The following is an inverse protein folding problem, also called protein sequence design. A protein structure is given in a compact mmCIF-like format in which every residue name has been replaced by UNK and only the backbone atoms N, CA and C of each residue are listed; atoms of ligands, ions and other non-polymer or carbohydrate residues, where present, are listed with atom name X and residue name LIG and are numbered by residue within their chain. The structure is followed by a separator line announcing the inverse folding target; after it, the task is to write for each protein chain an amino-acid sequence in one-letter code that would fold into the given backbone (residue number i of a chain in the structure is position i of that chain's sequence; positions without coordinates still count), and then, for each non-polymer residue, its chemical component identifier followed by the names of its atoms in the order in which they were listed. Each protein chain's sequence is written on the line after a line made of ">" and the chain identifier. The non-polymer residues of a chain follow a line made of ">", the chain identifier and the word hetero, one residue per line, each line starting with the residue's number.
data_IF_210145557976
#
_entry.id   IF_210145557976
#
_cell.length_a   1.000
_cell.length_b   1.000
_cell.length_c   1.000
_cell.angle_alpha   90.00
_cell.angle_beta   90.00
_cell.angle_gamma   90.00
#
_symmetry.space_group_name_H-M   'P 1'
#
loop_
_entity.id
_entity.type
_entity.pdbx_description
1 polymer ?
#
# COMPACT_ATOMS: atom_id res chain seq x y z
N UNK A 1 -2.42 -10.64 13.90
CA UNK A 1 -3.54 -10.13 13.58
C UNK A 1 -3.29 -9.58 11.92
N UNK A 2 -2.25 -9.79 11.20
CA UNK A 2 -2.22 -9.54 10.11
C UNK A 2 -3.01 -10.13 8.96
N UNK A 3 -3.15 -11.35 9.40
CA UNK A 3 -4.07 -12.31 8.66
C UNK A 3 -5.66 -11.57 8.65
N UNK A 4 -6.15 -11.16 9.72
CA UNK A 4 -7.35 -10.29 9.54
C UNK A 4 -7.32 -9.37 8.14
N UNK A 5 -6.63 -8.76 8.62
CA UNK A 5 -6.21 -7.32 7.56
C UNK A 5 -6.35 -7.61 5.97
N UNK A 6 -5.14 -8.85 6.00
CA UNK A 6 -5.65 -9.15 4.36
C UNK A 6 -6.69 -10.00 3.94
N UNK A 7 -7.50 -10.64 4.73
CA UNK A 7 -8.44 -11.24 4.26
C UNK A 7 -9.77 -10.70 4.88
N UNK A 8 -9.89 -9.41 5.14
CA UNK A 8 -10.47 -7.98 5.12
C UNK A 8 -10.32 -7.28 3.97
N UNK A 9 -9.05 -6.70 3.16
CA UNK A 9 -8.82 -6.53 2.14
C UNK A 9 -9.71 -7.36 1.05
N UNK A 10 -9.19 -8.06 0.58
CA UNK A 10 -9.36 -8.94 -0.31
C UNK A 10 -10.84 -8.99 -0.35
N UNK A 11 -12.06 -9.52 0.33
CA UNK A 11 -13.12 -9.51 0.50
C UNK A 11 -13.79 -7.99 0.02
N UNK A 12 -13.13 -7.09 0.64
CA UNK A 12 -13.69 -5.74 0.34
C UNK A 12 -13.62 -5.38 -1.39
N UNK A 13 -11.66 -5.81 -1.66
CA UNK A 13 -11.69 -5.23 -3.50
C UNK A 13 -12.38 -6.33 -4.28
N UNK A 14 -12.60 -7.75 -3.90
CA UNK A 14 -13.26 -8.42 -4.87
C UNK A 14 -14.87 -8.18 -4.79
N UNK A 15 -15.76 -7.67 -4.07
CA UNK A 15 -17.03 -7.38 -3.77
C UNK A 15 -16.81 -5.95 -4.68
N UNK A 16 -16.43 -5.12 -4.62
CA UNK A 16 -15.79 -3.33 -5.27
C UNK A 16 -15.90 -3.86 -6.43
N UNK A 17 -14.43 -4.75 -6.82
CA UNK A 17 -14.60 -5.11 -8.41
C UNK A 17 -15.73 -5.77 -9.23
N UNK A 18 -16.31 -6.82 -8.65
CA UNK A 18 -17.69 -7.34 -8.55
C UNK A 18 -18.59 -6.32 -9.37
N UNK A 19 -18.91 -5.54 -8.55
CA UNK A 19 -19.43 -4.50 -9.33
C UNK A 19 -19.57 -3.23 -9.54
N UNK A 20 -18.15 -3.58 -10.34
CA UNK A 20 -17.55 -2.43 -12.11
C UNK A 20 -16.43 -1.76 -11.22
N UNK A 21 -16.64 -1.51 -10.06
CA UNK A 21 -14.86 -0.50 -9.67
C UNK A 21 -13.84 -1.27 -9.79
N UNK A 22 -12.72 -0.31 -10.29
CA UNK A 22 -11.25 -0.98 -10.47
C UNK A 22 -10.00 0.21 -9.59
N UNK A 23 -9.29 -0.41 -9.53
CA UNK A 23 -7.89 -0.08 -9.16
C UNK A 23 -7.21 1.46 -10.06
N UNK A 24 -7.58 2.53 -9.16
CA UNK A 24 -7.40 3.95 -10.60
C UNK A 24 -6.56 4.85 -9.29
N UNK A 25 -6.29 6.28 -10.11
CA UNK A 25 -5.34 7.44 -9.56
C UNK A 25 -6.38 8.10 -9.10
N UNK A 26 -7.29 8.35 -9.07
CA UNK A 26 -8.54 9.48 -8.61
C UNK A 26 -9.77 8.92 -8.06
N UNK A 27 -10.22 9.84 -7.11
CA UNK A 27 -11.06 9.42 -6.27
C UNK A 27 -11.64 8.47 -5.82
N UNK A 28 -12.89 7.15 -6.31
CA UNK A 28 -13.29 5.90 -5.75
C UNK A 28 -11.95 4.97 -6.03
N UNK A 29 -11.53 5.40 -7.01
CA UNK A 29 -10.46 3.85 -7.41
C UNK A 29 -9.27 4.04 -6.96
N UNK A 30 -9.29 5.20 -6.24
CA UNK A 30 -7.68 5.96 -5.74
C UNK A 30 -7.63 5.13 -3.96
N UNK A 31 -8.64 5.31 -3.70
CA UNK A 31 -9.17 4.52 -2.85
C UNK A 31 -9.15 2.78 -2.52
N UNK A 32 -10.04 2.30 -3.55
CA UNK A 32 -9.49 1.22 -3.77
C UNK A 32 -7.72 0.64 -4.30
N UNK A 33 -6.94 0.93 -4.82
CA UNK A 33 -5.58 1.28 -5.15
C UNK A 33 -4.87 1.15 -3.30
N UNK A 34 -5.31 2.15 -2.70
CA UNK A 34 -4.65 1.88 -0.97
C UNK A 34 -5.05 0.90 -0.69
N UNK A 35 -6.21 0.35 -0.30
CA UNK A 35 -6.40 -0.68 -0.05
C UNK A 35 -5.82 -2.09 -0.65
N UNK A 36 -5.61 -1.94 -1.57
CA UNK A 36 -4.92 -3.60 -2.37
C UNK A 36 -3.32 -3.53 -1.87
N UNK A 37 -2.71 -1.84 -2.21
CA UNK A 37 -1.21 -1.88 -1.41
C UNK A 37 -1.36 -2.01 -0.23
N UNK A 38 -1.99 -1.78 0.67
CA UNK A 38 -1.52 -2.11 2.17
C UNK A 38 -1.79 -3.54 2.38
N UNK A 39 -2.78 -4.12 1.50
CA UNK A 39 -3.21 -5.59 1.95
C UNK A 39 -1.83 -6.71 1.27
N UNK A 40 -1.47 -6.25 0.01
CA UNK A 40 -0.31 -6.40 -0.42
C UNK A 40 1.41 -6.44 0.50
N UNK A 41 1.78 -5.40 0.84
CA UNK A 41 2.31 -4.73 2.06
C UNK A 41 1.92 -5.36 2.96
N UNK A 42 1.43 -5.67 3.89
CA UNK A 42 0.96 -6.51 5.07
C UNK A 42 1.43 -8.03 5.00
N UNK A 43 0.81 -8.71 3.57
CA UNK A 43 1.31 -9.88 3.59
C UNK A 43 2.62 -10.18 3.17
N UNK A 44 3.03 -9.48 2.18
CA UNK A 44 5.20 -9.71 2.22
C UNK A 44 5.69 -9.24 3.16
N UNK A 45 5.41 -7.91 4.10
CA UNK A 45 6.10 -7.50 4.41
C UNK A 45 5.92 -8.30 6.09
N UNK A 46 4.95 -8.73 7.13
CA UNK A 46 4.58 -9.65 7.99
C UNK A 46 3.91 -11.25 7.61
N UNK A 47 3.47 -11.30 6.67
CA UNK A 47 3.09 -12.62 7.15
C UNK A 47 4.60 -13.77 5.75
N UNK A 48 5.24 -12.87 4.85
CA UNK A 48 6.45 -12.94 4.25
C UNK A 48 5.87 -14.12 3.71
N UNK A 49 4.37 -13.32 2.79
CA UNK A 49 3.85 -13.93 1.52
C UNK A 49 4.99 -13.69 0.39
N UNK A 50 5.09 -14.87 -0.79
CA UNK A 50 5.34 -14.93 -1.81
C UNK A 50 5.05 -13.80 -3.11
N UNK A 51 5.24 -13.22 -4.06
CA UNK A 51 4.64 -12.58 -5.46
C UNK A 51 3.25 -13.65 -5.69
N UNK A 52 2.10 -12.60 -5.93
CA UNK A 52 1.27 -13.40 -6.24
C UNK A 52 0.92 -14.12 -5.13
N UNK A 53 0.56 -13.76 -4.07
CA UNK A 53 -0.03 -14.56 -3.34
C UNK A 53 -1.72 -13.83 -2.51
N UNK A 54 -1.71 -12.61 -3.49
CA UNK A 54 -3.63 -11.84 -3.10
C UNK A 54 -3.89 -12.34 -4.29
N UNK A 55 -3.75 -12.17 -5.30
CA UNK A 55 -4.83 -13.19 -6.31
C UNK A 55 -5.30 -14.16 -6.06
N UNK A 56 -4.61 -14.80 -5.84
CA UNK A 56 -5.13 -16.78 -5.60
C UNK A 56 -5.80 -16.35 -4.23
N UNK A 57 -6.17 -14.98 -3.52
CA UNK A 57 -7.24 -15.12 -2.27
C UNK A 57 -8.30 -15.09 -3.26
N UNK A 58 -8.49 -14.56 -4.23
CA UNK A 58 -9.93 -14.44 -4.78
C UNK A 58 -10.67 -15.87 -5.03
N UNK A 59 -9.94 -16.54 -5.68
CA UNK A 59 -10.96 -17.72 -5.28
C UNK A 59 -11.19 -18.23 -4.25
N UNK A 60 -10.47 -18.22 -3.17
CA UNK A 60 -11.02 -18.55 -2.03
C UNK A 60 -11.90 -17.56 -1.59
N UNK A 61 -12.10 -16.50 -1.64
CA UNK A 61 -13.47 -15.39 -1.42
C UNK A 61 -14.77 -15.93 -2.48
N UNK A 62 -14.46 -15.97 -3.43
CA UNK A 62 -15.40 -16.62 -4.55
C UNK A 62 -16.02 -17.88 -4.25
N UNK A 63 -15.26 -19.03 -3.03
CA UNK A 63 -15.22 -20.30 -2.97
C UNK A 63 -16.14 -20.14 -2.02
N UNK A 64 -16.27 -18.80 -0.23
CA UNK A 64 -16.51 -18.49 0.64
C UNK A 64 -17.93 -18.20 0.57
N UNK A 65 -18.19 -17.15 -0.09
CA UNK A 65 -19.13 -16.33 -0.49
C UNK A 65 -20.19 -15.99 -1.73
N UNK A 66 -19.15 -16.45 -2.98
CA UNK A 66 -19.93 -16.73 -3.91
C UNK A 66 -21.57 -17.43 -4.21
N UNK A 67 -21.79 -18.06 -3.04
CA UNK A 67 -23.60 -18.18 -2.79
C UNK A 67 -24.24 -16.99 -3.00
N UNK A 68 -23.87 -16.35 -1.88
CA UNK A 68 -24.32 -14.89 -1.69
C UNK A 68 -24.47 -13.76 -2.65
N UNK A 69 -23.03 -13.81 -3.56
CA UNK A 69 -23.11 -12.63 -4.36
C UNK A 69 -22.06 -13.42 -5.53
N UNK A 70 -23.58 -14.04 -6.67
CA UNK A 70 -22.97 -14.54 -7.68
C UNK A 70 -22.60 -13.94 -9.10
N UNK A 71 -22.46 -12.28 -9.09
CA UNK A 71 -21.91 -11.90 -9.39
C UNK A 71 -19.94 -12.28 -9.36
N UNK A 72 -19.60 -12.47 -7.74
CA UNK A 72 -18.31 -12.77 -7.94
C UNK A 72 -17.86 -14.29 -8.29
N UNK A 73 -19.27 -15.03 -8.57
CA UNK A 73 -18.09 -16.17 -9.79
C UNK A 73 -18.26 -15.94 -10.97
N UNK A 74 -19.26 -15.05 -11.54
CA UNK A 74 -18.92 -14.59 -12.93
C UNK A 74 -18.10 -13.69 -13.55
N UNK A 75 -17.36 -12.84 -12.47
CA UNK A 75 -16.37 -11.99 -12.40
C UNK A 75 -14.63 -12.43 -11.80
N UNK A 76 -14.79 -14.04 -11.03
CA UNK A 76 -13.46 -14.40 -10.95
C UNK A 76 -12.49 -14.06 -11.73
N UNK A 77 -12.43 -14.13 -12.75
CA UNK A 77 -10.88 -13.92 -13.70
C UNK A 77 -10.59 -12.53 -13.47
N UNK A 78 -11.70 -12.16 -13.85
CA UNK A 78 -11.70 -10.26 -14.33
C UNK A 78 -11.02 -9.81 -13.14
N UNK A 79 -11.77 -9.92 -11.78
CA UNK A 79 -11.10 -9.73 -10.38
C UNK A 79 -9.79 -10.20 -9.99
N UNK A 80 -9.44 -11.68 -10.67
CA UNK A 80 -8.09 -12.04 -10.49
C UNK A 80 -7.08 -11.37 -10.97
N UNK A 81 -7.35 -11.24 -12.09
CA UNK A 81 -6.27 -10.40 -13.39
C UNK A 81 -6.07 -8.73 -13.38
N UNK A 82 -7.29 -8.46 -12.77
CA UNK A 82 -7.13 -6.91 -11.48
C UNK A 82 -5.76 -6.76 -10.68
N UNK A 83 -6.40 -7.36 -9.79
CA UNK A 83 -5.43 -7.51 -8.36
C UNK A 83 -4.21 -8.58 -9.26
N UNK A 84 -3.93 -8.97 -9.60
CA UNK A 84 -2.24 -9.40 -10.18
C UNK A 84 -1.74 -8.70 -11.14
N UNK A 85 -2.50 -7.74 -11.85
CA UNK A 85 -1.69 -6.96 -12.43
C UNK A 85 -1.52 -5.44 -11.71
N UNK A 86 -2.32 -5.61 -10.77
CA UNK A 86 -1.86 -4.32 -10.20
C UNK A 86 -1.49 -4.74 -8.48
N UNK A 87 -0.74 -5.77 -8.47
CA UNK A 87 -0.10 -6.71 -7.22
C UNK A 87 2.12 -6.50 -8.29
N UNK A 88 1.08 -7.00 -9.34
CA UNK A 88 2.66 -6.43 -9.91
C UNK A 88 3.47 -5.41 -10.48
N UNK A 89 2.37 -4.50 -10.70
CA UNK A 89 2.37 -2.82 -10.78
C UNK A 89 3.09 -2.52 -9.50
N UNK A 90 2.65 -3.15 -8.43
CA UNK A 90 3.04 -2.45 -7.22
C UNK A 90 4.33 -2.83 -6.84
N UNK A 91 4.66 -4.60 -6.74
CA UNK A 91 5.61 -4.98 -6.71
C UNK A 91 7.51 -4.00 -7.35
N UNK A 92 7.30 -3.93 -8.66
CA UNK A 92 7.77 -3.23 -9.00
C UNK A 92 8.52 -1.86 -9.03
N UNK A 93 7.23 -1.43 -8.05
CA UNK A 93 7.54 0.56 -7.60
C UNK A 93 7.89 0.34 -6.35
N UNK A 94 7.81 -0.68 -5.23
CA UNK A 94 8.50 -1.12 -4.61
C UNK A 94 9.75 -1.08 -3.98
N UNK A 95 10.23 -1.81 -5.02
CA UNK A 95 11.67 -2.61 -5.63
C UNK A 95 12.32 -1.31 -5.52
N UNK A 96 12.06 -0.39 -6.81
CA UNK A 96 12.56 0.88 -7.17
C UNK A 96 12.81 1.59 -6.15
N UNK A 97 11.46 2.00 -5.18
CA UNK A 97 11.00 2.94 -3.50
C UNK A 97 12.29 2.13 -2.54
N UNK A 98 12.49 0.95 -2.55
CA UNK A 98 13.75 0.66 -1.39
C UNK A 98 15.05 0.98 -2.19
N UNK A 99 15.39 1.17 -3.79
CA UNK A 99 16.53 1.46 -3.61
C UNK A 99 16.88 2.70 -3.89
N UNK A 100 15.75 3.24 -3.99
CA UNK A 100 16.01 5.09 -4.26
C UNK A 100 15.90 5.54 -2.68
N UNK A 101 15.26 4.95 -1.73
CA UNK A 101 15.13 5.21 -0.30
C UNK A 101 17.11 4.72 0.21
N UNK A 102 17.64 3.39 -0.15
CA UNK A 102 18.94 3.37 0.28
C UNK A 102 20.63 3.76 -0.42
N UNK A 103 19.94 4.54 -1.45
CA UNK A 103 20.80 5.68 -2.16
C UNK A 103 20.54 6.78 -1.16
N UNK A 104 19.30 7.59 -1.05
CA UNK A 104 19.04 8.68 0.05
C UNK A 104 19.93 8.49 1.25
N UNK A 105 19.50 7.45 1.81
CA UNK A 105 20.03 6.84 3.52
C UNK A 105 21.71 6.72 3.33
N UNK A 106 22.10 6.29 2.19
CA UNK A 106 23.77 6.41 2.33
C UNK A 106 24.39 8.04 2.06
N UNK A 107 23.60 8.85 1.27
CA UNK A 107 24.07 10.43 1.20
C UNK A 107 24.07 11.04 2.69
N UNK A 108 23.30 10.74 3.89
CA UNK A 108 22.86 11.35 4.43
C UNK A 108 23.62 11.00 5.81
N UNK A 109 24.69 12.34 6.57
CA UNK A 109 25.62 12.47 7.38
C UNK A 109 25.06 12.91 8.59
N UNK A 110 24.31 11.91 9.08
CA UNK A 110 23.03 11.98 10.00
C UNK A 110 21.93 11.55 10.36
N UNK A 111 21.10 11.27 11.72
CA UNK A 111 19.61 10.86 12.15
C UNK A 111 19.01 11.54 11.33
N UNK A 112 19.12 12.60 10.46
CA UNK A 112 17.58 13.37 9.93
C UNK A 112 17.60 13.33 8.54
N UNK A 113 16.76 12.61 8.11
CA UNK A 113 16.32 13.21 6.16
C UNK A 113 15.65 14.25 6.49
N UNK A 114 16.73 15.22 5.94
CA UNK A 114 16.20 16.41 5.28
C UNK A 114 15.92 16.59 3.90
N UNK A 115 14.80 16.69 3.39
CA UNK A 115 14.40 16.59 2.33
C UNK A 115 13.15 16.47 1.77
N UNK A 116 12.82 16.08 0.28
CA UNK A 116 11.52 15.88 -0.54
C UNK A 116 11.80 14.24 -0.36
N UNK A 117 12.55 13.34 0.13
CA UNK A 117 12.91 12.45 -0.10
C UNK A 117 11.95 11.16 0.94
N UNK A 118 11.36 11.34 1.94
CA UNK A 118 10.89 11.11 3.04
C UNK A 118 9.15 10.86 2.81
N UNK A 119 8.81 12.06 1.52
CA UNK A 119 7.31 12.10 1.00
C UNK A 119 7.32 11.29 0.25
N UNK A 120 8.19 11.03 -1.13
CA UNK A 120 8.58 10.22 -1.96
C UNK A 120 8.11 8.76 -1.35
N UNK A 121 8.93 8.50 -0.29
CA UNK A 121 9.03 7.25 0.19
C UNK A 121 7.78 7.11 0.98
N UNK A 122 7.14 7.84 1.68
CA UNK A 122 5.91 7.56 2.27
C UNK A 122 4.70 7.17 1.23
N UNK A 123 4.66 8.33 0.43
CA UNK A 123 3.98 8.01 -1.08
C UNK A 123 4.40 6.28 -1.97
N UNK A 124 5.30 6.14 -1.70
CA UNK A 124 5.97 5.02 -2.62
C UNK A 124 5.21 3.44 -1.71
N UNK A 125 5.19 4.00 -0.40
CA UNK A 125 4.74 2.83 0.80
C UNK A 125 3.45 2.84 1.38
N UNK A 126 2.46 3.60 0.39
CA UNK A 126 0.91 4.17 0.70
C UNK A 126 1.32 4.36 2.32
N UNK A 127 1.67 5.14 3.04
CA UNK A 127 1.69 5.51 4.27
C UNK A 127 1.21 6.40 4.07
N UNK A 128 0.40 7.25 3.58
CA UNK A 128 -0.08 8.93 3.52
C UNK A 128 -1.47 8.67 4.15
N UNK A 129 -2.04 7.85 5.10
CA UNK A 129 -3.12 8.19 5.67
C UNK A 129 -2.69 7.66 7.26
N UNK A 130 -1.31 7.58 7.17
CA UNK A 130 -1.15 7.18 9.03
C UNK A 130 -0.09 8.90 9.38
N UNK A 131 -0.75 9.98 8.81
CA UNK A 131 -0.43 11.00 9.38
C UNK A 131 -1.59 11.62 10.11
N UNK A 132 -1.34 11.08 11.97
CA UNK A 132 -0.32 11.66 12.97
C UNK A 132 -1.23 10.70 14.25
N UNK A 133 -0.41 10.78 15.46
CA UNK A 133 1.25 11.56 15.66
C UNK A 133 2.06 10.67 16.14
N UNK A 134 3.63 10.42 15.73
CA UNK A 134 4.83 9.81 16.71
C UNK A 134 5.76 8.95 15.78
N UNK A 135 5.63 9.19 14.45
CA UNK A 135 5.89 8.59 13.64
C UNK A 135 7.89 8.22 13.13
N UNK A 136 7.86 7.50 14.22
CA UNK A 136 9.81 6.89 13.91
C UNK A 136 9.29 5.13 13.05
N UNK A 137 10.11 5.08 12.23
CA UNK A 137 9.76 4.24 11.12
C UNK A 137 10.97 3.06 11.45
N UNK A 138 10.95 1.82 11.72
CA UNK A 138 11.88 0.79 11.69
C UNK A 138 11.94 0.81 10.10
N UNK A 139 13.09 1.03 9.97
CA UNK A 139 13.90 0.43 8.55
C UNK A 139 14.71 -0.77 9.08
N UNK A 140 14.63 -1.95 9.29
CA UNK A 140 15.66 -2.90 9.20
C UNK A 140 15.48 -3.04 10.48
N UNK A 141 16.15 -2.49 11.95
CA UNK A 141 17.03 -2.42 12.95
C UNK A 141 16.95 -0.90 13.87
N UNK A 142 16.85 0.06 12.60
CA UNK A 142 17.02 1.34 13.00
C UNK A 142 15.78 2.45 13.23
N UNK A 143 15.64 2.66 14.20
CA UNK A 143 14.84 3.82 14.40
C UNK A 143 15.47 5.32 14.17
N UNK A 144 14.44 5.37 12.84
CA UNK A 144 14.81 7.18 11.91
C UNK A 144 13.49 7.83 12.42
N UNK A 145 13.99 8.90 13.03
CA UNK A 145 12.79 9.85 13.28
C UNK A 145 12.95 11.10 11.67
N UNK A 146 11.90 10.52 11.18
CA UNK A 146 11.80 11.54 9.80
C UNK A 146 10.84 12.91 10.22
N UNK A 147 11.79 14.00 9.71
CA UNK A 147 11.04 15.34 10.13
C UNK A 147 10.21 15.84 8.66
N UNK A 148 8.96 15.83 8.45
CA UNK A 148 8.34 16.03 7.42
C UNK A 148 8.18 17.69 7.08
N UNK A 149 9.07 18.35 6.64
CA UNK A 149 8.55 20.21 6.40
C UNK A 149 7.55 19.92 5.09
N UNK A 150 6.34 19.56 5.57
CA UNK A 150 5.49 20.36 4.46
C UNK A 150 4.87 21.54 4.03
N UNK A 151 5.10 21.87 2.95
CA UNK A 151 4.94 22.89 2.53
C UNK A 151 3.34 23.29 1.87
N UNK A 152 3.02 23.79 2.49
CA UNK A 152 0.86 23.79 1.66
C UNK A 152 1.16 24.45 0.25
N UNK A 153 -0.02 24.63 -0.51
CA UNK A 153 0.28 25.12 -1.66
C UNK A 153 -0.26 26.95 -1.84
N UNK A 154 0.12 27.44 -0.42
CA UNK A 154 -0.09 28.68 -0.09
C UNK A 154 1.02 29.07 0.30
N UNK A 155 2.50 28.37 0.04
CA UNK A 155 3.73 28.66 0.33
C UNK A 155 4.31 29.19 2.25
N UNK A 156 2.98 28.51 3.25
CA UNK A 156 3.24 28.61 4.48
C UNK A 156 4.06 27.47 5.13
N UNK A 157 5.01 27.44 5.58
CA UNK A 157 5.83 26.36 6.05
C UNK A 157 5.05 25.65 7.44
N UNK A 158 4.73 24.71 7.42
CA UNK A 158 3.90 24.55 8.91
C UNK A 158 5.36 23.45 9.10
N UNK A 159 6.34 23.60 10.79
CA UNK A 159 7.03 23.53 11.16
C UNK A 159 5.97 21.93 12.31
N UNK A 160 5.55 20.77 11.62
CA UNK A 160 5.02 20.15 12.36
C UNK A 160 6.17 19.49 13.42
N UNK A 161 6.57 20.14 14.47
CA UNK A 161 7.90 19.82 15.35
C UNK A 161 6.91 18.34 16.37
N UNK A 162 7.71 17.00 16.02
CA UNK A 162 7.51 16.18 16.57
C UNK A 162 7.74 16.70 18.33
#
# INVERSE_FOLDING_TARGET
>A
MAYRVVADHIRTLSVAIADGASPGNEGREYVLRRILRRAVRYGSEVLKAPEGFFSRLVRIVVEAMGDVFPELKQHEARIGDIIAAEEASFGKTLVKGIEKFKKAAQDVQGRILSGQGPVAVLQYMGLFSFLFPGCIYLVGHIWVSIRFNSVDGRGKRFDSRC
#
